data_IF_044880936969
#
_entry.id   IF_044880936969
#
_cell.length_a   1.000
_cell.length_b   1.000
_cell.length_c   1.000
_cell.angle_alpha   90.00
_cell.angle_beta   90.00
_cell.angle_gamma   90.00
#
_symmetry.space_group_name_H-M   'P 1'
#
loop_
_entity.id
_entity.type
_entity.pdbx_description
1 polymer ?
#
# COMPACT_ATOMS: atom_id res chain seq x y z
N UNK A 1 -14.30 -21.38 -8.74
CA UNK A 1 -14.99 -20.26 -8.41
C UNK A 1 -14.77 -20.97 -6.57
N UNK A 2 -14.56 -20.44 -5.63
CA UNK A 2 -14.96 -21.21 -4.34
C UNK A 2 -15.75 -20.57 -3.60
N UNK A 3 -16.82 -20.20 -2.65
CA UNK A 3 -17.87 -20.17 -2.37
C UNK A 3 -17.40 -19.63 -0.72
N UNK A 4 -17.22 -17.89 -0.23
CA UNK A 4 -17.20 -17.11 0.63
C UNK A 4 -18.09 -16.08 1.26
N UNK A 5 -18.44 -16.37 2.29
CA UNK A 5 -18.83 -15.57 3.80
C UNK A 5 -18.24 -13.96 4.17
N UNK A 6 -18.45 -13.26 3.24
CA UNK A 6 -17.90 -12.15 4.21
C UNK A 6 -18.95 -10.90 4.81
N UNK A 7 -18.40 -10.33 5.97
CA UNK A 7 -19.13 -8.89 6.63
C UNK A 7 -18.67 -7.83 6.09
N UNK A 8 -19.63 -7.42 5.61
CA UNK A 8 -19.29 -5.68 5.07
C UNK A 8 -19.87 -5.01 5.89
N UNK A 9 -19.46 -3.59 6.33
CA UNK A 9 -20.24 -2.37 6.77
C UNK A 9 -21.39 -1.52 6.24
N UNK A 10 -22.43 -1.87 6.52
CA UNK A 10 -23.74 -1.48 6.42
C UNK A 10 -23.12 -0.07 4.92
N UNK A 11 -22.63 1.04 5.02
CA UNK A 11 -22.49 1.93 3.97
C UNK A 11 -21.76 1.42 3.06
N UNK A 12 -20.43 0.53 2.96
CA UNK A 12 -19.40 0.11 2.02
C UNK A 12 -20.67 -0.70 1.52
N UNK A 13 -21.43 -1.70 1.67
CA UNK A 13 -22.50 -2.46 0.95
C UNK A 13 -23.32 -1.58 0.31
N UNK A 14 -24.14 -0.94 0.64
CA UNK A 14 -24.75 0.00 -0.21
C UNK A 14 -24.04 0.48 -1.73
N UNK A 15 -22.73 1.03 -0.91
CA UNK A 15 -21.98 1.92 -2.16
C UNK A 15 -21.25 0.68 -3.47
N UNK A 16 -21.12 -0.77 -2.98
CA UNK A 16 -20.87 -2.11 -3.74
C UNK A 16 -22.04 -1.99 -4.42
N UNK A 17 -23.43 -1.97 -3.99
CA UNK A 17 -24.49 -2.08 -4.64
C UNK A 17 -24.90 -0.89 -5.64
N UNK A 18 -25.00 0.46 -5.02
CA UNK A 18 -25.27 1.18 -6.52
C UNK A 18 -23.65 1.10 -7.71
N UNK A 19 -22.05 0.79 -7.17
CA UNK A 19 -21.90 0.54 -8.09
C UNK A 19 -22.19 -0.86 -9.08
N UNK A 20 -22.71 -1.79 -8.49
CA UNK A 20 -23.16 -2.81 -9.36
C UNK A 20 -24.50 -2.26 -10.17
N UNK A 21 -24.97 -1.48 -9.82
CA UNK A 21 -26.52 -1.45 -10.20
C UNK A 21 -26.00 -0.23 -11.67
N UNK A 22 -25.61 0.82 -11.30
CA UNK A 22 -24.34 1.68 -12.40
C UNK A 22 -23.72 1.24 -13.84
N UNK A 23 -22.77 -0.09 -12.99
CA UNK A 23 -21.36 -0.29 -14.23
C UNK A 23 -22.57 -2.04 -14.53
N UNK A 24 -23.85 -2.17 -14.66
CA UNK A 24 -24.53 -3.17 -14.90
C UNK A 24 -24.10 -4.60 -14.90
N UNK A 25 -23.09 -5.12 -13.67
CA UNK A 25 -22.28 -5.78 -13.11
C UNK A 25 -23.28 -6.39 -11.92
N UNK A 26 -22.98 -7.69 -10.97
CA UNK A 26 -23.16 -8.26 -10.19
C UNK A 26 -22.29 -7.64 -8.83
N UNK A 27 -23.00 -7.77 -7.55
CA UNK A 27 -21.94 -7.16 -6.27
C UNK A 27 -21.45 -8.14 -6.70
N UNK A 28 -20.82 -9.71 -6.87
CA UNK A 28 -20.09 -10.18 -6.59
C UNK A 28 -18.49 -10.47 -7.61
N UNK A 29 -19.24 -9.61 -8.84
CA UNK A 29 -17.96 -9.11 -9.83
C UNK A 29 -17.36 -7.72 -8.94
N UNK A 30 -18.16 -6.44 -8.56
CA UNK A 30 -17.52 -5.30 -7.83
C UNK A 30 -16.14 -5.85 -7.02
N UNK A 31 -16.88 -7.31 -5.98
CA UNK A 31 -15.91 -7.40 -5.20
C UNK A 31 -14.81 -8.12 -5.80
N UNK A 32 -14.73 -9.05 -6.80
CA UNK A 32 -13.85 -9.58 -7.50
C UNK A 32 -12.96 -8.60 -8.37
N UNK A 33 -12.97 -7.10 -8.53
CA UNK A 33 -12.02 -6.36 -9.14
C UNK A 33 -11.60 -5.61 -7.85
N UNK A 34 -12.33 -5.24 -6.96
CA UNK A 34 -11.86 -4.78 -5.85
C UNK A 34 -10.68 -6.07 -5.41
N UNK A 35 -10.87 -7.01 -5.19
CA UNK A 35 -9.75 -7.97 -4.95
C UNK A 35 -8.31 -8.01 -5.82
N UNK A 36 -8.36 -7.95 -7.19
CA UNK A 36 -7.65 -8.16 -8.02
C UNK A 36 -6.89 -6.46 -8.15
N UNK A 37 -7.86 -5.45 -7.78
CA UNK A 37 -7.21 -4.08 -7.89
C UNK A 37 -5.83 -4.66 -6.34
N UNK A 38 -6.67 -4.92 -5.11
CA UNK A 38 -5.59 -4.85 -3.68
C UNK A 38 -4.70 -5.88 -4.30
N UNK A 39 -5.00 -7.07 -4.83
CA UNK A 39 -3.73 -7.63 -5.50
C UNK A 39 -2.48 -7.01 -6.10
N UNK A 40 -2.81 -5.91 -7.09
CA UNK A 40 -1.65 -5.42 -7.69
C UNK A 40 -1.16 -4.41 -6.77
N UNK A 41 -1.62 -3.53 -5.70
CA UNK A 41 -1.35 -3.02 -4.49
C UNK A 41 -0.36 -3.63 -3.43
N UNK A 42 -0.64 -5.09 -3.59
CA UNK A 42 0.36 -5.77 -2.43
C UNK A 42 0.86 -6.95 -3.33
N UNK A 43 2.12 -6.28 -4.39
CA UNK A 43 2.59 -7.92 -4.99
C UNK A 43 2.73 -8.17 -4.01
N UNK A 44 3.30 -9.97 -4.41
CA UNK A 44 3.95 -10.84 -3.66
C UNK A 44 5.60 -10.85 -3.70
N UNK A 45 6.10 -10.95 -2.44
CA UNK A 45 7.88 -10.59 -2.62
C UNK A 45 8.06 -9.56 -2.02
N UNK A 46 7.21 -9.57 -0.85
CA UNK A 46 7.84 -8.75 0.77
C UNK A 46 8.47 -9.49 1.36
N UNK A 47 9.91 -9.38 1.45
CA UNK A 47 11.17 -10.15 2.23
C UNK A 47 10.74 -10.29 3.40
N UNK A 48 11.13 -11.27 4.17
CA UNK A 48 11.29 -11.30 5.66
C UNK A 48 11.86 -11.41 6.07
N UNK A 49 13.06 -11.14 5.13
CA UNK A 49 14.53 -10.36 5.65
C UNK A 49 14.31 -8.77 6.29
N UNK A 50 14.42 -8.43 6.88
CA UNK A 50 15.23 -6.89 7.50
C UNK A 50 15.12 -6.07 6.30
N UNK A 51 14.88 -4.98 6.14
CA UNK A 51 15.14 -4.22 5.06
C UNK A 51 16.55 -3.54 5.85
N UNK A 52 17.16 -3.87 4.43
CA UNK A 52 18.71 -2.85 5.10
C UNK A 52 18.76 -1.59 4.01
N UNK A 53 19.03 -0.86 4.40
CA UNK A 53 19.24 0.17 3.10
C UNK A 53 20.33 0.33 2.30
N UNK A 54 20.87 0.09 1.32
CA UNK A 54 22.05 -0.06 0.15
C UNK A 54 22.90 0.30 0.73
N UNK A 55 24.36 -0.15 0.64
CA UNK A 55 25.72 0.55 1.47
C UNK A 55 25.83 1.75 0.75
N UNK A 56 26.00 2.80 1.50
CA UNK A 56 26.48 4.45 1.37
C UNK A 56 27.45 4.04 0.04
N UNK A 57 26.85 4.39 -0.89
CA UNK A 57 28.14 4.59 -2.26
C UNK A 57 28.71 6.26 -2.36
N UNK A 58 30.18 6.74 -2.40
CA UNK A 58 30.26 7.99 -2.45
C UNK A 58 30.17 8.99 -1.50
N UNK A 59 29.91 8.64 -0.40
CA UNK A 59 29.64 9.65 0.60
C UNK A 59 30.24 11.43 0.69
N UNK A 60 31.56 10.88 -0.06
CA UNK A 60 32.42 12.22 0.51
C UNK A 60 33.18 12.16 1.72
N UNK A 61 33.69 12.93 2.33
CA UNK A 61 34.45 13.64 3.64
C UNK A 61 33.11 14.09 4.26
N UNK A 62 33.16 14.18 5.29
CA UNK A 62 32.30 15.17 6.53
C UNK A 62 32.26 16.50 6.38
N UNK A 63 31.31 17.41 5.69
CA UNK A 63 31.60 18.77 5.79
C UNK A 63 31.73 19.64 6.88
N UNK A 64 31.43 18.76 7.70
CA UNK A 64 31.92 19.20 9.19
C UNK A 64 31.70 18.25 10.54
N UNK A 65 32.70 18.76 11.31
CA UNK A 65 32.23 17.36 12.53
C UNK A 65 31.06 17.65 13.35
N UNK A 66 30.49 16.52 13.78
CA UNK A 66 29.70 16.01 14.15
C UNK A 66 28.73 17.30 15.35
N UNK A 67 29.61 17.86 15.90
CA UNK A 67 29.37 18.52 17.28
C UNK A 67 28.40 19.92 16.46
N UNK A 68 28.52 20.34 15.21
CA UNK A 68 28.24 21.03 14.58
C UNK A 68 26.61 20.92 13.71
N UNK A 69 26.14 19.74 13.54
CA UNK A 69 25.63 18.86 12.57
C UNK A 69 23.95 19.35 12.80
N UNK A 70 23.81 19.91 14.31
CA UNK A 70 22.38 20.12 15.05
C UNK A 70 22.31 22.11 14.66
N UNK A 71 23.11 22.38 14.51
CA UNK A 71 23.32 24.13 13.97
C UNK A 71 22.88 23.79 12.62
N UNK A 72 23.72 23.28 11.46
CA UNK A 72 24.03 23.61 10.27
C UNK A 72 22.23 22.84 10.29
N UNK A 73 21.52 21.85 10.34
CA UNK A 73 20.76 21.17 10.11
C UNK A 73 19.28 21.78 10.53
N UNK A 74 19.79 23.04 11.15
CA UNK A 74 18.06 23.77 11.48
C UNK A 74 18.39 25.54 11.14
N UNK A 75 19.50 25.58 9.94
CA UNK A 75 19.11 26.97 9.78
C UNK A 75 18.58 26.77 7.95
#
# INVERSE_FOLDING_TARGET
>A
MIRTQIQLPDELYREAKRIAAEQEISLAEVLRRGLEHMQRLYPPGRSHHPWHPPPADALGAFRAPKERWRELGNA
#
